data_IF_226576773429
#
_entry.id   IF_226576773429
#
_cell.length_a   1.000
_cell.length_b   1.000
_cell.length_c   1.000
_cell.angle_alpha   90.00
_cell.angle_beta   90.00
_cell.angle_gamma   90.00
#
_symmetry.space_group_name_H-M   'P 1'
#
loop_
_entity.id
_entity.type
_entity.pdbx_description
1 polymer ?
#
# COMPACT_ATOMS: atom_id res chain seq x y z
N UNK A 1 -3.52 -8.25 8.22
CA UNK A 1 -3.16 -8.28 9.83
C UNK A 1 -1.85 -7.35 10.11
N UNK A 2 -1.98 -6.34 11.50
CA UNK A 2 -1.11 -5.74 12.01
C UNK A 2 -0.92 -6.26 13.21
N UNK A 3 0.48 -6.76 13.69
CA UNK A 3 0.14 -7.03 15.41
C UNK A 3 1.29 -5.74 16.03
N UNK A 4 0.57 -5.17 17.23
CA UNK A 4 1.10 -4.03 17.98
C UNK A 4 1.84 -4.54 19.02
N UNK A 5 3.05 -4.07 18.59
CA UNK A 5 4.70 -4.73 19.35
C UNK A 5 5.10 -3.75 20.28
N UNK A 6 5.32 -2.39 19.22
CA UNK A 6 5.12 -1.08 20.45
C UNK A 6 4.48 0.35 19.83
N UNK A 7 4.17 0.85 20.12
CA UNK A 7 3.45 2.26 19.80
C UNK A 7 4.27 3.44 19.88
N UNK A 8 4.14 4.14 18.82
CA UNK A 8 5.23 5.24 18.79
C UNK A 8 4.31 6.21 19.89
N UNK A 9 5.75 7.16 20.71
CA UNK A 9 5.21 8.03 21.91
C UNK A 9 4.89 8.88 20.95
N UNK A 10 5.05 9.04 19.88
CA UNK A 10 4.78 10.76 19.23
C UNK A 10 4.37 10.86 17.56
N UNK A 11 3.16 10.71 17.25
CA UNK A 11 2.99 10.44 16.00
C UNK A 11 2.96 8.69 15.28
N UNK A 12 2.85 8.86 14.28
CA UNK A 12 3.00 7.39 13.47
C UNK A 12 1.99 6.24 13.72
N UNK A 13 0.59 6.67 13.56
CA UNK A 13 -0.40 6.41 13.74
C UNK A 13 -1.00 5.40 12.07
N UNK A 14 -1.30 4.51 12.52
CA UNK A 14 -2.45 3.88 11.84
C UNK A 14 -3.53 4.86 11.16
N UNK A 15 -3.36 4.80 9.75
CA UNK A 15 -4.65 5.45 9.26
C UNK A 15 -5.85 4.57 8.44
N UNK A 16 -6.93 4.63 8.21
CA UNK A 16 -7.54 3.69 7.45
C UNK A 16 -8.27 4.74 6.72
N UNK A 17 -8.72 4.28 5.54
CA UNK A 17 -9.58 5.02 4.97
C UNK A 17 -10.51 4.01 4.27
N UNK A 18 -12.29 4.61 3.90
CA UNK A 18 -12.82 3.35 3.03
C UNK A 18 -12.52 3.81 1.66
N UNK A 19 -12.65 2.88 0.43
CA UNK A 19 -12.35 2.36 -0.64
C UNK A 19 -13.75 3.17 -1.17
N UNK A 20 -15.35 2.62 -0.63
CA UNK A 20 -16.63 3.42 -1.21
C UNK A 20 -16.50 4.33 -0.97
N UNK A 21 -16.31 4.76 0.15
CA UNK A 21 -16.71 6.19 0.50
C UNK A 21 -15.31 7.05 -0.34
N UNK A 22 -13.88 7.17 -0.88
CA UNK A 22 -13.55 7.34 -2.06
C UNK A 22 -13.70 7.61 -3.49
N UNK A 23 -14.62 6.11 -3.69
CA UNK A 23 -15.77 5.93 -4.60
C UNK A 23 -16.80 6.74 -5.02
N UNK A 24 -17.22 6.31 -3.87
CA UNK A 24 -18.77 7.58 -3.88
C UNK A 24 -18.16 9.42 -4.13
N UNK A 25 -17.44 9.50 -3.62
CA UNK A 25 -17.18 11.21 -3.07
C UNK A 25 -16.97 11.37 -4.82
N UNK A 26 -16.02 10.51 -5.53
CA UNK A 26 -15.17 10.42 -7.42
C UNK A 26 -16.14 10.40 -8.14
N UNK A 27 -17.19 9.68 -7.71
CA UNK A 27 -18.49 9.19 -8.53
C UNK A 27 -19.11 10.65 -8.52
N UNK A 28 -19.42 11.68 -7.14
CA UNK A 28 -20.34 12.39 -7.44
C UNK A 28 -19.22 13.93 -7.63
N UNK A 29 -18.16 13.93 -8.14
CA UNK A 29 -17.47 15.10 -8.16
C UNK A 29 -16.17 15.39 -9.39
N UNK A 30 -16.21 14.33 -9.53
CA UNK A 30 -15.02 14.02 -10.68
C UNK A 30 -14.98 12.52 -11.66
N UNK A 31 -16.42 12.35 -12.26
CA UNK A 31 -16.50 10.75 -12.49
C UNK A 31 -15.89 11.05 -13.84
N UNK A 32 -15.01 12.13 -14.40
CA UNK A 32 -14.11 11.92 -15.31
C UNK A 32 -12.33 11.21 -14.61
N UNK A 33 -12.06 11.37 -13.54
CA UNK A 33 -10.99 10.80 -12.93
C UNK A 33 -11.12 9.20 -12.65
N UNK A 34 -12.75 9.20 -12.02
CA UNK A 34 -13.09 7.76 -11.84
C UNK A 34 -12.93 6.64 -12.93
N UNK A 35 -13.58 7.14 -14.15
CA UNK A 35 -13.23 6.38 -15.48
C UNK A 35 -12.07 6.03 -15.73
N UNK A 36 -11.03 7.21 -15.39
CA UNK A 36 -9.53 7.33 -15.71
C UNK A 36 -9.16 5.67 -14.69
N UNK A 37 -9.77 5.76 -13.38
CA UNK A 37 -8.72 4.84 -12.86
C UNK A 37 -9.69 3.28 -12.62
N UNK A 38 -10.75 3.09 -13.34
CA UNK A 38 -10.80 2.02 -14.67
C UNK A 38 -10.34 1.77 -15.49
N UNK A 39 -8.87 2.21 -16.18
CA UNK A 39 -8.05 2.04 -17.22
C UNK A 39 -7.01 1.48 -16.44
N UNK A 40 -6.01 0.49 -17.20
CA UNK A 40 -5.17 -0.04 -16.79
C UNK A 40 -4.08 0.70 -16.56
N UNK A 41 -3.39 0.48 -15.68
CA UNK A 41 -2.32 1.31 -14.97
C UNK A 41 -0.97 0.39 -14.68
N UNK A 42 -0.23 0.84 -15.06
CA UNK A 42 1.43 0.03 -15.32
C UNK A 42 2.31 0.78 -14.10
N UNK A 43 2.56 -0.56 -13.37
CA UNK A 43 3.43 -0.67 -11.83
C UNK A 43 4.75 -0.47 -12.19
N UNK A 44 5.98 0.50 -11.79
CA UNK A 44 7.25 0.24 -12.10
C UNK A 44 7.83 -1.06 -11.19
N UNK A 45 7.52 -1.26 -9.67
CA UNK A 45 8.25 -2.41 -9.02
C UNK A 45 7.65 -3.36 -8.90
N UNK A 46 8.45 -4.17 -9.82
CA UNK A 46 8.72 -6.01 -9.15
C UNK A 46 8.91 -6.84 -10.72
N UNK A 47 10.02 -7.20 -11.40
CA UNK A 47 10.60 -8.37 -12.04
C UNK A 47 9.53 -8.88 -13.07
N UNK A 48 8.27 -9.11 -12.42
CA UNK A 48 7.28 -9.67 -12.76
C UNK A 48 5.98 -8.58 -13.83
N UNK A 49 6.35 -7.35 -14.78
CA UNK A 49 5.34 -6.21 -15.00
C UNK A 49 4.02 -7.12 -15.44
N UNK A 50 3.10 -6.61 -15.01
CA UNK A 50 1.60 -7.33 -15.74
C UNK A 50 2.23 -6.16 -17.11
N UNK A 51 2.14 -6.40 -18.05
CA UNK A 51 2.45 -5.54 -19.27
C UNK A 51 1.27 -5.06 -19.74
N UNK A 52 0.22 -5.55 -19.51
CA UNK A 52 -0.93 -5.22 -19.94
C UNK A 52 -2.13 -3.76 -19.34
N UNK A 53 -1.48 -3.61 -17.59
CA UNK A 53 -1.65 -2.80 -16.77
C UNK A 53 -2.58 -3.12 -15.78
N UNK A 54 -3.02 -2.45 -14.74
CA UNK A 54 -4.13 -2.89 -13.80
C UNK A 54 -4.88 -2.33 -13.01
N UNK A 55 -6.35 -1.99 -13.58
CA UNK A 55 -7.25 -0.98 -13.24
C UNK A 55 -6.79 -0.85 -11.65
N UNK A 56 -7.05 0.46 -11.10
CA UNK A 56 -6.92 0.79 -9.53
C UNK A 56 -8.53 0.54 -9.07
N UNK A 57 -9.38 0.69 -9.53
CA UNK A 57 -10.89 0.41 -9.34
C UNK A 57 -11.16 -0.69 -10.36
N UNK A 58 -11.76 -1.55 -9.78
CA UNK A 58 -12.61 -2.27 -10.79
C UNK A 58 -13.49 -3.52 -9.82
N UNK A 59 -14.24 -4.14 -10.01
CA UNK A 59 -15.05 -5.27 -9.46
C UNK A 59 -14.99 -6.75 -9.04
N UNK A 60 -14.70 -7.27 -7.88
CA UNK A 60 -14.71 -8.87 -7.73
C UNK A 60 -16.43 -9.10 -8.06
N UNK A 61 -15.80 -10.38 -7.94
CA UNK A 61 -17.95 -11.28 -8.22
C UNK A 61 -18.95 -10.72 -7.40
N UNK A 62 -19.78 -10.57 -7.69
CA UNK A 62 -20.88 -9.52 -6.73
C UNK A 62 -20.84 -8.40 -6.42
N UNK A 63 -19.99 -7.74 -7.31
CA UNK A 63 -19.86 -6.31 -7.85
C UNK A 63 -19.45 -5.72 -6.60
N UNK A 64 -18.65 -6.76 -5.71
CA UNK A 64 -17.53 -5.97 -4.33
C UNK A 64 -16.85 -5.39 -4.86
N UNK A 65 -16.58 -3.45 -4.91
CA UNK A 65 -15.46 -2.77 -5.20
C UNK A 65 -14.56 -3.31 -4.44
N UNK A 66 -13.14 -3.08 -5.74
CA UNK A 66 -11.74 -3.69 -5.41
C UNK A 66 -11.19 -2.05 -5.78
N UNK A 67 -10.21 -1.55 -4.68
CA UNK A 67 -9.65 -0.44 -4.71
C UNK A 67 -7.92 -0.95 -4.70
N UNK A 68 -7.33 -0.79 -5.71
CA UNK A 68 -5.90 -1.12 -5.45
C UNK A 68 -5.20 0.36 -5.69
N UNK A 69 -4.58 1.20 -4.63
CA UNK A 69 -3.46 2.49 -5.38
C UNK A 69 -2.68 2.17 -4.25
N UNK A 70 -1.38 2.12 -4.59
CA UNK A 70 -0.21 2.79 -4.44
C UNK A 70 0.71 3.96 -5.02
N UNK A 71 1.17 4.92 -4.84
CA UNK A 71 1.66 6.11 -5.80
C UNK A 71 3.09 5.68 -6.17
N UNK A 72 3.66 5.20 -4.91
CA UNK A 72 5.06 4.69 -5.28
C UNK A 72 5.54 3.83 -6.79
N UNK A 73 4.65 2.67 -6.60
CA UNK A 73 4.85 1.66 -7.93
C UNK A 73 4.37 2.80 -9.06
N UNK A 74 4.20 3.48 -8.93
CA UNK A 74 3.10 4.35 -10.35
C UNK A 74 4.29 5.61 -10.73
N UNK A 75 4.35 5.93 -9.72
CA UNK A 75 5.46 7.31 -10.18
C UNK A 75 7.17 6.92 -9.76
N UNK A 76 7.68 5.88 -9.35
CA UNK A 76 8.67 5.26 -9.51
C UNK A 76 9.34 6.13 -7.82
N UNK A 77 9.91 5.27 -6.91
CA UNK A 77 10.84 5.56 -5.46
C UNK A 77 12.06 6.57 -6.31
N UNK A 78 12.28 7.95 -5.96
CA UNK A 78 13.39 8.71 -5.42
C UNK A 78 14.01 8.64 -7.16
N UNK A 79 13.77 8.92 -8.37
CA UNK A 79 14.30 9.14 -9.44
C UNK A 79 15.40 8.16 -10.28
N UNK A 80 15.70 7.53 -9.55
CA UNK A 80 17.06 6.91 -10.17
C UNK A 80 16.70 5.67 -10.55
N UNK A 81 15.88 5.01 -10.22
CA UNK A 81 15.61 3.11 -10.15
C UNK A 81 14.17 3.07 -11.57
N UNK A 82 13.89 4.49 -11.75
CA UNK A 82 12.84 4.53 -12.79
C UNK A 82 12.77 3.86 -14.33
N UNK A 83 12.04 2.94 -14.92
CA UNK A 83 12.46 2.17 -16.12
C UNK A 83 12.23 3.23 -17.04
N UNK A 84 13.32 3.66 -18.14
CA UNK A 84 12.93 4.64 -18.72
C UNK A 84 11.72 4.30 -20.11
N UNK A 85 11.60 2.98 -20.54
CA UNK A 85 11.08 2.53 -21.10
C UNK A 85 9.42 2.75 -20.76
N UNK A 86 9.19 2.87 -19.51
CA UNK A 86 7.98 3.07 -19.58
C UNK A 86 7.46 5.07 -19.44
N UNK A 87 6.68 5.45 -20.11
CA UNK A 87 6.05 6.76 -20.40
C UNK A 87 5.30 6.91 -18.99
N UNK A 88 5.92 8.42 -18.70
CA UNK A 88 5.72 9.16 -17.26
C UNK A 88 4.15 8.95 -17.31
N UNK A 89 3.31 9.17 -15.99
CA UNK A 89 1.83 9.06 -15.97
C UNK A 89 1.48 10.59 -16.40
N UNK A 90 -0.01 10.13 -17.24
CA UNK A 90 -0.69 11.66 -17.48
C UNK A 90 -0.89 12.87 -16.69
N UNK A 91 -1.28 13.73 -17.08
CA UNK A 91 -1.29 15.12 -15.75
C UNK A 91 -2.55 14.38 -15.48
N UNK A 92 -3.79 14.01 -16.06
CA UNK A 92 -5.25 13.08 -15.47
C UNK A 92 -4.61 12.28 -14.40
N UNK A 93 -3.95 11.16 -14.72
CA UNK A 93 -3.34 10.30 -14.36
C UNK A 93 -2.40 10.96 -12.40
N UNK A 94 -2.17 11.86 -12.61
CA UNK A 94 -0.95 12.45 -11.49
C UNK A 94 -2.48 13.34 -10.38
N UNK A 95 -3.33 13.73 -11.29
CA UNK A 95 -4.38 14.62 -10.63
C UNK A 95 -5.34 13.58 -9.91
N UNK A 96 -5.62 12.45 -10.85
CA UNK A 96 -6.63 11.48 -10.17
C UNK A 96 -5.46 10.88 -8.75
N UNK A 97 -4.38 11.12 -8.51
CA UNK A 97 -3.46 9.67 -7.26
C UNK A 97 -3.75 11.27 -6.19
N UNK A 98 -3.38 12.26 -6.80
CA UNK A 98 -3.76 13.04 -5.85
C UNK A 98 -5.04 13.49 -4.96
N UNK A 99 -5.56 13.53 -6.04
CA UNK A 99 -7.31 13.38 -5.84
C UNK A 99 -7.54 12.33 -4.39
N UNK A 100 -7.42 11.08 -4.69
CA UNK A 100 -7.14 9.79 -4.31
C UNK A 100 -6.17 10.08 -2.93
N UNK A 101 -5.51 10.75 -2.73
CA UNK A 101 -4.54 10.74 -1.11
C UNK A 101 -5.44 11.60 -0.52
N UNK A 102 -5.61 13.26 -1.05
CA UNK A 102 -6.50 14.19 -0.37
C UNK A 102 -7.90 13.60 0.16
N UNK A 103 -8.84 12.60 -0.65
CA UNK A 103 -9.57 11.86 0.24
C UNK A 103 -9.89 10.92 0.97
N UNK A 104 -8.54 10.03 0.56
CA UNK A 104 -8.35 9.18 2.01
C UNK A 104 -7.72 9.98 3.05
N UNK A 105 -6.59 10.98 3.17
CA UNK A 105 -6.79 11.90 4.53
C UNK A 105 -7.74 12.50 4.92
N UNK A 106 -8.87 13.09 4.06
CA UNK A 106 -9.73 13.74 4.46
C UNK A 106 -11.00 13.34 5.09
N UNK A 107 -11.11 11.52 4.62
CA UNK A 107 -12.38 10.57 5.25
C UNK A 107 -11.11 9.27 6.34
N UNK A 108 -9.59 9.89 6.55
CA UNK A 108 -9.21 8.77 7.49
C UNK A 108 -8.94 8.51 8.66
N UNK A 109 -9.25 7.70 9.00
CA UNK A 109 -9.77 7.17 10.31
C UNK A 109 -8.74 6.46 10.84
N UNK A 110 -7.73 7.14 12.44
CA UNK A 110 -6.46 6.55 12.93
C UNK A 110 -7.41 5.36 13.42
N UNK A 111 -6.65 4.61 13.32
CA UNK A 111 -6.59 3.00 14.48
C UNK A 111 -5.82 3.37 15.32
N UNK A 112 -6.86 3.25 17.31
CA UNK A 112 -6.02 2.99 18.23
C UNK A 112 -5.37 1.63 18.20
N UNK A 113 -3.97 1.59 18.65
CA UNK A 113 -2.99 0.69 18.50
C UNK A 113 -2.10 0.91 20.29
N UNK A 114 -2.49 -0.69 20.77
CA UNK A 114 -1.58 -0.79 22.31
C UNK A 114 -0.93 -2.15 22.27
N UNK A 115 0.14 -2.40 22.99
CA UNK A 115 0.76 -3.77 22.73
C UNK A 115 0.17 -4.73 22.92
N UNK A 116 -0.31 -5.74 21.81
CA UNK A 116 -1.22 -6.59 21.81
C UNK A 116 -2.05 -6.82 20.95
N UNK A 117 -2.51 -5.68 20.80
CA UNK A 117 -3.35 -5.19 19.71
C UNK A 117 -3.22 -5.50 18.51
N UNK A 118 -4.16 -6.60 17.67
CA UNK A 118 -4.23 -6.84 16.13
C UNK A 118 -5.30 -6.48 15.36
N UNK A 119 -4.91 -5.68 14.26
CA UNK A 119 -5.89 -5.24 13.39
C UNK A 119 -6.16 -6.24 12.36
N UNK A 120 -7.30 -6.24 11.89
CA UNK A 120 -7.47 -6.66 10.29
C UNK A 120 -8.30 -5.55 9.62
N UNK A 121 -7.34 -5.55 8.43
CA UNK A 121 -7.56 -4.47 7.35
C UNK A 121 -7.84 -5.35 6.29
N UNK A 122 -9.16 -5.42 5.77
CA UNK A 122 -9.50 -5.81 4.49
C UNK A 122 -8.46 -5.38 3.13
N UNK A 123 -7.57 -5.51 2.68
CA UNK A 123 -6.77 -4.94 1.44
C UNK A 123 -7.36 -4.52 0.53
N UNK A 124 -8.66 -5.24 0.03
CA UNK A 124 -9.40 -5.44 -1.17
C UNK A 124 -9.82 -3.64 -1.01
N UNK A 125 -10.36 -3.16 0.17
CA UNK A 125 -11.61 -2.08 -0.14
C UNK A 125 -11.11 -1.25 1.17
N UNK A 126 -9.86 -1.21 1.66
CA UNK A 126 -9.02 0.03 2.70
C UNK A 126 -7.79 0.19 2.13
N UNK A 127 -7.97 1.64 2.09
CA UNK A 127 -6.49 2.28 1.97
C UNK A 127 -6.03 2.42 3.61
N UNK A 128 -5.00 2.05 3.65
CA UNK A 128 -4.27 2.15 4.31
C UNK A 128 -2.98 3.06 4.53
N UNK A 129 -2.54 3.96 5.31
CA UNK A 129 -1.23 4.55 5.50
C UNK A 129 -0.92 4.73 7.08
N UNK A 130 0.58 5.35 6.86
CA UNK A 130 1.06 5.85 8.55
C UNK A 130 1.01 7.30 8.61
N UNK A 131 0.38 8.09 9.58
CA UNK A 131 0.88 9.17 9.67
C UNK A 131 2.24 9.66 9.78
N UNK A 132 3.16 10.91 9.43
CA UNK A 132 4.43 10.97 10.19
C UNK A 132 4.45 10.74 11.62
N UNK A 133 5.98 10.83 12.27
CA UNK A 133 6.37 10.78 13.36
C UNK A 133 6.34 12.46 13.48
N UNK A 134 6.15 13.14 15.06
CA UNK A 134 6.33 13.84 15.20
C UNK A 134 7.91 14.27 15.56
N UNK A 135 7.88 15.77 15.01
CA UNK A 135 8.82 16.76 14.85
C UNK A 135 9.25 17.22 15.81
N UNK A 136 10.66 17.64 16.37
CA UNK A 136 11.17 18.59 17.72
C UNK A 136 10.94 20.10 16.85
N UNK A 137 11.39 21.24 17.81
CA UNK A 137 11.58 22.37 17.63
C UNK A 137 12.57 22.57 16.40
N UNK A 138 13.35 21.99 16.26
CA UNK A 138 14.66 22.20 14.97
C UNK A 138 14.26 21.32 13.72
N UNK A 139 12.59 20.69 13.97
CA UNK A 139 12.36 19.80 12.39
C UNK A 139 12.90 18.65 12.30
N UNK A 140 13.40 18.31 13.54
CA UNK A 140 13.95 16.80 13.09
C UNK A 140 12.86 15.89 14.01
N UNK A 141 12.97 14.48 13.47
CA UNK A 141 11.84 13.26 14.08
C UNK A 141 12.08 13.09 15.26
N UNK A 142 11.15 12.76 15.84
CA UNK A 142 11.28 12.66 17.67
C UNK A 142 11.77 11.03 17.15
N UNK A 143 13.13 11.03 18.06
CA UNK A 143 13.00 9.39 18.56
C UNK A 143 11.57 8.83 19.20
N UNK A 144 10.76 7.57 18.19
CA UNK A 144 10.35 6.85 18.46
C UNK A 144 10.13 5.67 17.66
N UNK A 145 9.72 4.39 19.04
CA UNK A 145 9.64 3.04 18.74
C UNK A 145 8.84 2.32 18.17
N UNK A 146 7.94 2.07 16.95
CA UNK A 146 7.06 1.56 16.75
C UNK A 146 7.43 0.69 15.70
N UNK A 147 6.83 -0.32 16.10
CA UNK A 147 7.08 -2.13 15.81
C UNK A 147 5.66 -2.89 15.68
N UNK A 148 5.48 -2.71 14.25
CA UNK A 148 4.29 -3.68 13.61
C UNK A 148 4.95 -5.11 13.14
N UNK A 149 4.04 -6.29 13.04
CA UNK A 149 4.64 -7.47 12.28
C UNK A 149 2.90 -7.42 11.32
N UNK A 150 3.51 -7.89 10.34
CA UNK A 150 2.19 -7.52 9.23
C UNK A 150 2.44 -8.95 8.54
N UNK A 151 1.34 -9.29 8.18
CA UNK A 151 0.40 -10.68 7.49
C UNK A 151 -0.34 -10.47 6.59
N UNK A 152 -0.01 -10.66 5.49
CA UNK A 152 -0.90 -11.38 4.52
C UNK A 152 -1.92 -12.41 4.57
N UNK A 153 -2.96 -12.40 4.86
CA UNK A 153 -3.71 -13.32 5.16
C UNK A 153 -4.92 -13.25 4.50
N UNK A 154 -5.13 -14.74 4.09
CA UNK A 154 -6.09 -15.66 2.82
C UNK A 154 -6.86 -16.49 3.24
N UNK A 155 -8.28 -16.38 3.62
CA UNK A 155 -8.82 -17.51 4.25
C UNK A 155 -9.72 -18.41 2.61
N UNK A 156 -9.74 -19.36 2.24
CA UNK A 156 -9.86 -20.00 0.91
C UNK A 156 -11.59 -19.72 0.99
N UNK A 157 -12.16 -19.66 2.15
CA UNK A 157 -13.39 -19.90 1.99
C UNK A 157 -14.45 -18.49 2.07
N UNK A 158 -13.24 -17.34 2.31
CA UNK A 158 -13.92 -16.44 2.57
C UNK A 158 -13.15 -15.47 1.48
N UNK A 159 -12.26 -15.88 0.55
CA UNK A 159 -11.96 -14.75 -0.14
C UNK A 159 -12.67 -14.65 -1.52
N UNK A 160 -12.70 -13.53 -1.57
CA UNK A 160 -12.93 -12.74 -3.07
C UNK A 160 -12.85 -13.25 -4.55
N UNK A 161 -12.99 -13.43 -5.08
CA UNK A 161 -12.95 -14.04 -6.51
C UNK A 161 -12.98 -12.79 -7.84
N UNK A 162 -11.37 -12.36 -7.51
CA UNK A 162 -11.23 -11.19 -8.54
C UNK A 162 -11.55 -11.57 -9.76
N UNK A 163 -11.66 -10.34 -10.94
CA UNK A 163 -11.58 -10.32 -12.07
C UNK A 163 -9.89 -10.54 -12.83
N UNK A 164 -10.38 -11.31 -14.01
CA UNK A 164 -8.85 -11.51 -14.78
C UNK A 164 -7.37 -10.60 -14.41
N UNK A 165 -8.17 -9.40 -14.72
CA UNK A 165 -7.09 -8.43 -14.48
C UNK A 165 -6.38 -8.32 -12.95
N UNK A 166 -6.71 -8.83 -11.87
CA UNK A 166 -6.16 -8.65 -10.59
C UNK A 166 -5.66 -10.04 -10.43
N UNK A 167 -5.86 -11.39 -11.12
CA UNK A 167 -5.25 -13.09 -11.11
C UNK A 167 -4.13 -12.86 -10.77
N UNK A 168 -3.11 -11.64 -10.98
CA UNK A 168 -1.63 -11.60 -10.59
C UNK A 168 -1.80 -11.84 -9.13
N UNK A 169 -2.30 -10.72 -8.43
CA UNK A 169 -2.24 -10.64 -7.20
C UNK A 169 -2.16 -11.57 -6.04
N UNK A 170 -3.22 -12.52 -5.98
CA UNK A 170 -2.92 -13.66 -5.09
C UNK A 170 -1.94 -14.85 -5.82
N UNK A 171 -1.43 -14.73 -6.60
CA UNK A 171 0.12 -15.42 -7.36
C UNK A 171 1.10 -14.79 -6.47
N UNK A 172 1.23 -13.78 -6.81
CA UNK A 172 2.12 -12.74 -6.33
C UNK A 172 2.14 -13.07 -4.75
N UNK A 173 1.04 -12.91 -3.86
CA UNK A 173 0.85 -12.75 -2.79
C UNK A 173 1.36 -14.32 -2.20
N UNK A 174 0.58 -15.29 -2.69
CA UNK A 174 0.54 -16.32 -1.85
C UNK A 174 0.90 -17.53 -2.82
N UNK A 175 0.95 -17.37 -3.96
CA UNK A 175 1.71 -18.55 -4.98
C UNK A 175 3.16 -18.79 -4.41
N UNK A 176 3.65 -19.42 -5.53
CA UNK A 176 5.04 -19.91 -5.65
C UNK A 176 6.24 -19.25 -5.51
N UNK A 177 6.76 -19.30 -4.78
CA UNK A 177 8.10 -18.08 -4.73
C UNK A 177 9.52 -18.86 -4.95
N UNK A 178 9.19 -20.16 -5.59
CA UNK A 178 10.23 -21.11 -5.67
C UNK A 178 10.57 -21.76 -6.85
N UNK A 179 11.44 -21.87 -7.93
CA UNK A 179 11.26 -22.55 -8.97
C UNK A 179 11.20 -23.39 -8.94
N UNK A 180 11.37 -24.69 -8.14
CA UNK A 180 11.00 -25.90 -8.21
C UNK A 180 8.85 -25.79 -7.64
N UNK A 181 8.48 -24.85 -7.64
CA UNK A 181 6.95 -25.25 -7.86
C UNK A 181 6.87 -24.53 -6.06
N UNK A 182 7.40 -24.49 -5.08
CA UNK A 182 7.52 -24.45 -3.63
C UNK A 182 7.20 -22.95 -3.21
N UNK A 183 6.75 -23.04 -2.02
CA UNK A 183 6.68 -21.61 -0.85
C UNK A 183 7.30 -21.75 0.02
N UNK A 184 8.31 -20.76 0.46
CA UNK A 184 9.02 -20.12 1.50
C UNK A 184 8.96 -19.13 1.84
N UNK A 185 8.55 -19.32 3.00
CA UNK A 185 8.77 -17.43 4.02
C UNK A 185 9.60 -17.29 4.96
N UNK A 186 10.66 -16.03 4.34
CA UNK A 186 11.69 -15.85 5.20
C UNK A 186 10.95 -14.28 6.06
N UNK A 187 10.86 -14.58 7.28
CA UNK A 187 10.34 -13.64 8.50
C UNK A 187 11.15 -12.69 9.14
N UNK A 188 11.71 -11.56 8.73
CA UNK A 188 12.52 -10.39 9.49
C UNK A 188 12.17 -10.12 10.54
N UNK A 189 11.95 -11.28 12.04
CA UNK A 189 11.31 -10.87 13.19
C UNK A 189 11.92 -9.81 14.05
N UNK A 190 13.48 -9.82 13.77
CA UNK A 190 14.76 -9.04 14.51
C UNK A 190 14.79 -7.81 12.92
N UNK A 191 15.13 -6.34 14.05
CA UNK A 191 15.92 -5.69 13.03
C UNK A 191 16.78 -4.86 13.66
N UNK A 192 18.20 -5.30 13.24
CA UNK A 192 19.38 -4.81 13.75
C UNK A 192 19.67 -3.36 13.56
N UNK A 193 19.33 -2.75 14.89
CA UNK A 193 19.76 -1.37 15.02
C UNK A 193 21.23 -1.10 14.86
N UNK A 194 21.64 -0.97 13.21
CA UNK A 194 22.83 -0.99 13.10
C UNK A 194 23.10 -0.28 11.67
N UNK A 195 22.21 -0.24 10.60
CA UNK A 195 22.78 0.06 9.15
C UNK A 195 22.07 1.14 8.99
N UNK A 196 23.27 2.54 9.49
CA UNK A 196 23.06 3.63 9.19
C UNK A 196 22.79 3.68 7.50
N UNK A 197 22.39 4.55 6.84
CA UNK A 197 22.76 5.27 5.71
C UNK A 197 23.72 6.20 5.46
N UNK A 198 24.08 6.20 3.78
CA UNK A 198 25.32 6.93 3.75
C UNK A 198 25.85 8.81 4.70
N UNK A 199 23.97 8.77 4.82
CA UNK A 199 24.18 10.50 4.63
C UNK A 199 23.63 10.62 6.54
N UNK A 200 23.99 9.39 7.22
CA UNK A 200 23.60 9.56 8.80
C UNK A 200 21.94 9.42 9.43
N UNK A 201 21.27 8.85 8.07
CA UNK A 201 19.95 8.67 8.32
C UNK A 201 19.85 7.55 9.03
N UNK A 202 18.90 7.34 9.88
CA UNK A 202 18.14 5.46 10.37
C UNK A 202 17.42 5.03 9.82
N UNK A 203 17.42 3.54 9.08
CA UNK A 203 16.76 3.47 8.21
C UNK A 203 15.46 3.22 9.05
N UNK A 204 13.98 3.56 8.88
CA UNK A 204 12.85 3.42 8.96
C UNK A 204 11.74 2.66 8.31
N UNK A 205 12.29 1.19 8.49
CA UNK A 205 11.94 -0.09 8.28
C UNK A 205 11.92 -0.90 6.64
N UNK A 206 12.09 -2.13 6.83
CA UNK A 206 12.11 -3.19 5.77
C UNK A 206 11.36 -3.68 5.40
N UNK A 207 10.43 -2.71 4.85
CA UNK A 207 9.09 -3.26 3.99
C UNK A 207 10.05 -3.70 2.92
N UNK A 208 10.33 -5.08 2.89
CA UNK A 208 10.34 -5.89 1.61
C UNK A 208 9.11 -5.98 0.85
N UNK A 209 9.24 -4.59 0.14
CA UNK A 209 8.39 -4.71 -1.00
C UNK A 209 7.20 -5.28 -1.50
N UNK A 210 6.77 -5.95 -0.20
CA UNK A 210 5.28 -6.41 -0.40
C UNK A 210 3.75 -4.83 0.27
N UNK A 211 3.73 -3.74 -0.90
CA UNK A 211 2.80 -2.98 -0.87
C UNK A 211 1.46 -3.52 -1.11
N UNK A 212 0.58 -3.62 -0.35
CA UNK A 212 -1.04 -3.94 -0.67
C UNK A 212 -1.35 -2.55 -1.52
#
# INVERSE_FOLDING_TARGET
MDDCIAVADTGGQTVVASSSQIYNELARTRPDLLEELKKPWVFYQSQDYDTDGTPLITNAVDDKLVFQFSRLPITGFRSDTRNQSIPPPSAGRLEAMSLIEDLAWKNGLALPCQPGDVAFINNLCMLHARTSFDLDGDGNALLSSRHLVKLMLRDPGLAWELPKSLKWLPERIYGQNRTDGTRTEEWQLSVEIGDSLPDGHIWAGTGNYANG
#
